data_IF_700566561861
#
_entry.id   IF_700566561861
#
_cell.length_a   1.000
_cell.length_b   1.000
_cell.length_c   1.000
_cell.angle_alpha   90.00
_cell.angle_beta   90.00
_cell.angle_gamma   90.00
#
_symmetry.space_group_name_H-M   'P 1'
#
loop_
_entity.id
_entity.type
_entity.pdbx_description
1 polymer ?
#
# COMPACT_ATOMS: atom_id res chain seq x y z
N UNK A 1 33.05 -23.27 21.74
CA UNK A 1 31.53 -23.74 20.61
C UNK A 1 31.61 -23.11 20.25
N UNK A 2 32.14 -22.70 18.97
CA UNK A 2 31.13 -21.97 17.92
C UNK A 2 30.07 -22.16 17.17
N UNK A 3 29.44 -21.41 18.00
CA UNK A 3 27.83 -21.40 17.46
C UNK A 3 27.71 -20.21 15.93
N UNK A 4 28.11 -20.90 14.96
CA UNK A 4 27.66 -20.51 13.57
C UNK A 4 26.67 -20.54 13.90
N UNK A 5 25.58 -19.57 13.66
CA UNK A 5 24.04 -19.37 13.44
C UNK A 5 24.08 -19.02 12.01
N UNK A 6 23.42 -19.36 11.20
CA UNK A 6 23.36 -19.23 9.37
C UNK A 6 21.96 -18.39 9.67
N UNK A 7 21.58 -16.94 9.68
CA UNK A 7 20.15 -16.83 8.92
C UNK A 7 19.30 -17.89 8.04
N UNK A 8 18.56 -17.93 8.64
CA UNK A 8 17.65 -19.15 7.53
C UNK A 8 16.66 -17.25 7.29
N UNK A 9 16.73 -16.59 7.17
CA UNK A 9 15.53 -15.40 6.12
C UNK A 9 16.41 -15.15 4.87
N UNK A 10 16.62 -15.65 4.33
CA UNK A 10 17.10 -15.70 2.79
C UNK A 10 16.17 -15.23 1.92
N UNK A 11 14.90 -15.98 2.23
CA UNK A 11 13.80 -16.32 1.60
C UNK A 11 13.34 -14.67 1.61
N UNK A 12 12.82 -13.87 2.89
CA UNK A 12 12.51 -13.17 3.04
C UNK A 12 13.16 -12.14 2.42
N UNK A 13 14.24 -11.80 2.34
CA UNK A 13 15.02 -11.10 2.00
C UNK A 13 15.07 -11.45 0.38
N UNK A 14 15.26 -12.31 -0.04
CA UNK A 14 14.59 -12.64 -1.42
C UNK A 14 13.10 -11.92 -1.74
N UNK A 15 12.20 -11.97 -1.27
CA UNK A 15 11.18 -11.51 -1.36
C UNK A 15 11.24 -9.96 -1.19
N UNK A 16 11.55 -9.44 -0.03
CA UNK A 16 11.86 -7.88 -0.01
C UNK A 16 13.28 -7.19 -1.21
N UNK A 17 13.76 -8.05 -1.66
CA UNK A 17 14.73 -7.58 -3.03
C UNK A 17 13.73 -7.44 -3.89
N UNK A 18 12.73 -8.31 -4.05
CA UNK A 18 11.64 -8.13 -5.70
C UNK A 18 10.44 -6.76 -5.21
N UNK A 19 10.31 -6.77 -4.04
CA UNK A 19 9.66 -5.34 -3.80
C UNK A 19 9.98 -4.21 -3.82
N UNK A 20 11.65 -4.11 -3.47
CA UNK A 20 12.22 -2.97 -3.30
C UNK A 20 12.60 -2.77 -5.04
N UNK A 21 12.46 -4.08 -6.27
CA UNK A 21 12.60 -3.86 -7.63
C UNK A 21 11.41 -3.17 -8.20
N UNK A 22 10.99 -3.52 -7.50
CA UNK A 22 8.87 -3.17 -7.85
C UNK A 22 8.66 -1.44 -7.37
N UNK A 23 8.83 -1.45 -6.16
CA UNK A 23 9.31 0.28 -5.97
C UNK A 23 9.83 1.28 -6.81
N UNK A 24 11.31 0.71 -7.00
CA UNK A 24 12.04 1.16 -8.01
C UNK A 24 11.24 1.31 -9.76
N UNK A 25 10.77 0.43 -10.19
CA UNK A 25 10.33 0.68 -11.26
C UNK A 25 8.92 1.67 -11.26
N UNK A 26 8.26 1.85 -9.72
CA UNK A 26 7.14 2.93 -9.55
C UNK A 26 7.75 3.98 -9.84
N UNK A 27 9.17 4.17 -9.30
CA UNK A 27 9.57 5.75 -9.39
C UNK A 27 10.16 5.85 -10.43
N UNK A 28 10.37 4.86 -11.47
CA UNK A 28 11.31 5.38 -12.97
C UNK A 28 9.59 5.51 -13.40
N UNK A 29 8.68 5.22 -13.68
CA UNK A 29 7.43 5.26 -14.23
C UNK A 29 6.68 6.98 -13.77
N UNK A 30 7.31 7.03 -12.59
CA UNK A 30 6.70 8.42 -12.43
C UNK A 30 7.27 9.92 -12.70
N UNK A 31 8.70 9.39 -12.60
CA UNK A 31 9.81 10.62 -13.44
C UNK A 31 9.32 10.60 -14.70
N UNK A 32 8.94 9.73 -15.90
CA UNK A 32 8.30 9.53 -17.22
C UNK A 32 6.65 9.90 -16.91
N UNK A 33 6.27 10.46 -15.78
CA UNK A 33 4.43 10.65 -15.75
C UNK A 33 4.09 9.75 -16.43
N UNK A 34 3.95 8.45 -16.25
CA UNK A 34 3.19 7.44 -16.22
C UNK A 34 2.79 6.79 -15.52
N UNK A 35 1.70 7.23 -15.49
CA UNK A 35 0.49 7.10 -14.14
C UNK A 35 0.02 5.46 -14.16
N UNK A 36 -0.19 4.74 -15.48
CA UNK A 36 -0.70 3.32 -16.14
C UNK A 36 0.36 2.73 -15.79
N UNK A 37 1.86 2.98 -15.74
CA UNK A 37 2.92 1.94 -15.30
C UNK A 37 2.84 1.96 -13.79
N UNK A 38 2.57 2.79 -13.06
CA UNK A 38 2.60 3.13 -11.78
C UNK A 38 1.45 2.48 -11.41
N UNK A 39 0.17 2.74 -12.04
CA UNK A 39 -0.78 1.80 -10.77
C UNK A 39 -0.50 0.43 -11.32
N UNK A 40 0.02 -0.35 -12.80
CA UNK A 40 0.05 -1.58 -12.56
C UNK A 40 0.81 -2.20 -11.80
N UNK A 41 2.08 -1.50 -11.29
CA UNK A 41 2.97 -1.88 -10.12
C UNK A 41 1.96 -1.98 -8.69
N UNK A 42 1.49 -1.07 -8.43
CA UNK A 42 0.26 -1.07 -7.21
C UNK A 42 -0.81 -2.71 -7.48
N UNK A 43 -1.53 -2.49 -8.68
CA UNK A 43 -2.27 -4.03 -8.56
C UNK A 43 -1.20 -5.22 -8.61
N UNK A 44 -0.03 -5.50 -8.83
CA UNK A 44 0.92 -6.25 -9.06
C UNK A 44 1.05 -6.44 -7.12
N UNK A 45 1.47 -5.41 -6.59
CA UNK A 45 1.72 -5.20 -5.37
C UNK A 45 0.61 -6.03 -4.25
N UNK A 46 -0.73 -5.85 -4.66
CA UNK A 46 -2.02 -5.41 -4.14
C UNK A 46 -2.33 -7.46 -4.43
N UNK A 47 -1.66 -7.94 -5.56
CA UNK A 47 -2.02 -9.52 -5.91
C UNK A 47 -1.26 -9.87 -4.66
N UNK A 48 -0.04 -9.74 -4.70
CA UNK A 48 1.49 -10.45 -3.90
C UNK A 48 0.74 -10.62 -2.29
N UNK A 49 0.18 -9.15 -1.34
CA UNK A 49 -0.46 -9.12 -0.43
C UNK A 49 -1.58 -10.13 0.02
N UNK A 50 -2.24 -10.34 -1.56
CA UNK A 50 -3.68 -11.42 -1.28
C UNK A 50 -2.99 -12.51 -0.85
N UNK A 51 -2.04 -13.21 -2.03
CA UNK A 51 -1.64 -13.98 -1.73
C UNK A 51 -0.61 -14.67 -0.37
N UNK A 52 0.06 -15.48 -0.77
CA UNK A 52 1.28 -15.96 0.21
C UNK A 52 2.99 -15.45 -0.43
N UNK A 53 2.94 -14.57 -1.50
CA UNK A 53 4.22 -14.18 -1.66
C UNK A 53 4.91 -13.53 -0.92
N UNK A 54 3.99 -12.83 -0.05
CA UNK A 54 4.66 -12.13 0.66
C UNK A 54 5.24 -12.53 2.12
N UNK A 55 4.09 -13.34 2.58
CA UNK A 55 4.34 -14.26 3.73
C UNK A 55 6.00 -14.38 4.54
N UNK A 56 6.65 -14.53 3.28
CA UNK A 56 8.42 -15.10 4.29
C UNK A 56 8.98 -13.89 4.80
N UNK A 57 8.14 -12.49 4.49
CA UNK A 57 8.65 -10.98 5.16
C UNK A 57 8.06 -11.51 6.56
N UNK A 58 7.14 -11.91 7.27
CA UNK A 58 5.90 -11.79 8.23
C UNK A 58 7.34 -12.46 9.79
N UNK A 59 8.28 -13.11 9.08
CA UNK A 59 9.06 -14.29 10.00
C UNK A 59 10.59 -13.72 9.89
N UNK A 60 10.69 -12.49 9.10
CA UNK A 60 11.93 -11.89 9.18
C UNK A 60 12.28 -11.62 10.63
N UNK A 61 13.79 -11.64 10.70
CA UNK A 61 14.44 -11.27 12.05
C UNK A 61 14.65 -9.64 12.00
N UNK A 62 14.98 -9.32 10.81
CA UNK A 62 15.06 -7.71 10.55
C UNK A 62 13.90 -6.88 10.39
N UNK A 63 12.80 -6.87 11.11
CA UNK A 63 11.84 -6.63 11.52
C UNK A 63 12.04 -5.16 11.06
N UNK A 64 12.97 -4.27 11.25
CA UNK A 64 13.14 -2.79 11.10
C UNK A 64 13.14 -2.52 9.00
N UNK A 65 13.55 -3.19 8.89
CA UNK A 65 13.85 -3.40 7.36
C UNK A 65 12.36 -3.65 6.81
N UNK A 66 11.66 -4.54 7.18
CA UNK A 66 10.06 -5.01 6.70
C UNK A 66 9.32 -4.02 6.87
N UNK A 67 9.24 -3.72 8.00
CA UNK A 67 8.80 -2.41 8.44
C UNK A 67 8.33 -0.97 7.68
N UNK A 68 10.24 -0.38 7.59
CA UNK A 68 10.41 0.27 6.25
C UNK A 68 9.76 0.22 5.20
N UNK A 69 10.17 -0.84 4.37
CA UNK A 69 9.74 -1.15 3.28
C UNK A 69 7.99 -1.14 2.93
N UNK A 70 7.45 -1.85 4.22
CA UNK A 70 5.95 -2.06 3.99
C UNK A 70 5.71 -0.56 4.37
N UNK A 71 6.30 -0.08 5.00
CA UNK A 71 5.69 1.65 5.21
C UNK A 71 5.73 2.42 3.70
N UNK A 72 6.86 2.32 3.48
CA UNK A 72 6.99 2.58 1.79
C UNK A 72 5.98 2.48 1.31
N UNK A 73 6.04 1.31 0.60
CA UNK A 73 4.31 0.80 0.00
C UNK A 73 3.23 1.07 -0.05
N UNK A 74 2.90 1.30 1.30
CA UNK A 74 1.77 1.88 2.06
C UNK A 74 1.14 3.58 1.38
N UNK A 75 2.58 4.46 1.93
CA UNK A 75 2.99 5.55 1.14
C UNK A 75 2.58 5.66 -0.60
N UNK A 76 3.25 4.85 -1.19
CA UNK A 76 3.66 4.39 -2.65
C UNK A 76 1.85 4.32 -3.24
N UNK A 77 1.27 3.33 -2.10
CA UNK A 77 -0.35 3.17 -3.09
C UNK A 77 -1.13 4.48 -2.46
N UNK A 78 -0.84 5.40 -1.63
CA UNK A 78 -1.71 6.70 -0.98
C UNK A 78 -1.39 7.54 -1.98
N UNK A 79 0.22 7.68 -2.49
CA UNK A 79 0.21 8.67 -3.25
C UNK A 79 0.01 8.51 -4.33
N UNK A 80 -0.12 7.25 -5.37
CA UNK A 80 -0.51 6.74 -6.67
C UNK A 80 -2.08 6.98 -6.49
N UNK A 81 -3.16 7.23 -5.73
CA UNK A 81 -4.16 7.26 -5.34
C UNK A 81 -4.63 8.60 -5.39
N UNK A 82 -3.77 9.58 -4.55
CA UNK A 82 -3.45 10.95 -4.82
C UNK A 82 -3.53 11.71 -6.09
N UNK A 83 -2.41 11.08 -6.86
CA UNK A 83 -1.95 11.47 -8.44
C UNK A 83 -3.39 11.23 -9.33
N UNK A 84 -3.57 9.65 -8.93
CA UNK A 84 -5.14 9.69 -9.85
C UNK A 84 -5.88 11.08 -9.49
N UNK A 85 -6.52 11.30 -8.30
CA UNK A 85 -6.99 12.43 -7.62
C UNK A 85 -7.00 13.69 -8.75
N UNK A 86 -5.81 14.26 -8.31
CA UNK A 86 -5.21 15.13 -9.37
C UNK A 86 -5.02 14.71 -10.63
N UNK A 87 -5.03 13.57 -11.41
CA UNK A 87 -5.65 13.89 -12.96
C UNK A 87 -6.98 13.48 -13.13
N UNK A 88 -7.94 13.68 -12.54
CA UNK A 88 -9.30 13.42 -12.15
C UNK A 88 -10.10 11.92 -12.93
N UNK A 89 -8.96 11.00 -12.67
CA UNK A 89 -9.24 9.60 -12.95
C UNK A 89 -10.32 9.09 -11.51
N UNK A 90 -10.11 9.35 -10.70
CA UNK A 90 -11.26 9.11 -9.32
C UNK A 90 -12.50 9.15 -9.74
N UNK A 91 -13.58 8.88 -10.34
CA UNK A 91 -14.55 9.08 -10.09
C UNK A 91 -15.05 7.39 -10.07
N UNK A 92 -16.99 7.76 -10.01
CA UNK A 92 -17.28 6.37 -9.99
C UNK A 92 -17.94 5.65 -10.83
N UNK A 93 -17.49 6.21 -12.17
CA UNK A 93 -17.20 5.05 -13.09
C UNK A 93 -15.53 5.44 -13.72
N UNK A 94 -15.01 4.68 -12.98
CA UNK A 94 -13.57 5.10 -12.94
C UNK A 94 -13.14 4.64 -14.76
N UNK A 95 -12.25 5.14 -15.49
CA UNK A 95 -11.14 4.70 -16.64
C UNK A 95 -10.49 3.63 -16.24
N UNK A 96 -9.67 3.07 -15.02
CA UNK A 96 -9.13 2.39 -14.31
C UNK A 96 -10.36 1.37 -13.46
N UNK A 97 -10.48 0.48 -14.79
CA UNK A 97 -11.29 -0.86 -14.44
C UNK A 97 -11.15 -1.82 -12.76
N UNK A 98 -9.92 -1.35 -12.91
CA UNK A 98 -9.59 -2.40 -11.23
C UNK A 98 -9.38 -1.54 -10.45
N UNK A 99 -10.32 -0.45 -10.72
CA UNK A 99 -9.43 0.80 -9.24
C UNK A 99 -10.34 0.12 -8.23
N UNK A 100 -12.01 0.36 -8.03
CA UNK A 100 -12.68 -0.09 -6.94
C UNK A 100 -12.00 -2.08 -6.56
N UNK A 101 -11.62 -2.73 -7.38
CA UNK A 101 -11.14 -4.01 -6.93
C UNK A 101 -10.21 -3.96 -6.14
N UNK A 102 -8.97 -3.51 -6.94
CA UNK A 102 -7.46 -3.20 -6.66
C UNK A 102 -7.86 -2.46 -4.35
N UNK A 103 -8.40 -1.09 -4.66
CA UNK A 103 -8.61 -0.61 -3.34
C UNK A 103 -9.08 -1.59 -2.80
N UNK A 104 -10.34 -2.40 -2.65
CA UNK A 104 -10.73 -3.84 -1.68
C UNK A 104 -9.80 -4.58 -1.55
N UNK A 105 -8.69 -5.06 -2.26
CA UNK A 105 -8.11 -6.07 -2.07
C UNK A 105 -7.00 -5.44 -1.04
N UNK A 106 -6.71 -4.33 -1.11
CA UNK A 106 -5.59 -3.49 -0.11
C UNK A 106 -6.05 -3.86 1.33
N UNK A 107 -7.68 -3.02 1.09
CA UNK A 107 -8.25 -2.53 2.35
C UNK A 107 -8.70 -4.41 3.31
N UNK A 108 -8.90 -5.05 2.61
CA UNK A 108 -8.79 -6.73 3.11
C UNK A 108 -7.88 -7.27 2.85
N UNK A 109 -6.67 -7.32 2.93
CA UNK A 109 -5.49 -7.67 3.10
C UNK A 109 -4.85 -6.98 3.90
N UNK A 110 -5.23 -5.75 4.68
CA UNK A 110 -4.25 -4.97 5.51
C UNK A 110 -4.30 -5.47 6.72
N UNK A 111 -5.33 -6.10 7.32
CA UNK A 111 -5.71 -6.31 8.81
C UNK A 111 -4.34 -7.63 8.98
N UNK A 112 -4.05 -8.45 7.83
CA UNK A 112 -3.10 -9.48 8.20
C UNK A 112 -1.72 -8.32 8.40
N UNK A 113 -1.54 -7.54 7.70
CA UNK A 113 -0.09 -7.16 7.66
C UNK A 113 0.30 -5.48 9.20
N UNK A 114 -1.31 -5.61 9.26
CA UNK A 114 -1.13 -4.30 10.50
C UNK A 114 -0.41 -4.92 11.55
N UNK A 115 -0.14 -6.16 11.83
CA UNK A 115 1.18 -6.23 13.36
C UNK A 115 2.25 -6.65 12.68
N UNK A 116 2.65 -6.37 11.69
CA UNK A 116 3.97 -6.56 10.97
C UNK A 116 4.39 -4.43 11.32
N UNK A 117 3.71 -3.69 10.88
CA UNK A 117 3.67 -1.85 11.16
C UNK A 117 3.50 -1.77 12.66
N UNK A 118 4.40 -2.33 13.57
CA UNK A 118 4.37 -1.95 14.99
C UNK A 118 4.64 -0.48 15.34
N UNK A 119 5.61 0.77 14.86
CA UNK A 119 5.95 1.82 14.68
C UNK A 119 6.12 2.10 12.89
N UNK A 120 5.66 3.18 12.80
CA UNK A 120 6.32 4.13 11.65
C UNK A 120 7.43 4.23 11.84
N UNK A 121 8.63 3.96 11.35
CA UNK A 121 10.08 4.43 11.75
C UNK A 121 10.75 5.66 11.00
N UNK A 122 9.84 5.98 10.49
CA UNK A 122 10.38 7.47 9.66
C UNK A 122 10.32 8.94 9.93
N UNK A 123 9.25 8.56 11.05
CA UNK A 123 8.37 9.89 11.80
C UNK A 123 8.06 10.88 10.92
N UNK A 124 7.40 10.19 9.68
CA UNK A 124 6.42 11.23 8.97
C UNK A 124 5.14 11.02 9.00
N UNK A 125 4.40 12.32 8.74
CA UNK A 125 2.76 12.41 9.02
C UNK A 125 2.37 11.27 7.92
N UNK A 126 2.18 10.59 8.76
CA UNK A 126 1.64 9.02 7.97
C UNK A 126 1.37 7.88 8.88
N UNK A 127 0.28 7.97 9.44
CA UNK A 127 -0.01 7.05 10.14
C UNK A 127 -0.43 5.81 9.40
N UNK A 128 0.39 4.24 9.28
CA UNK A 128 0.18 2.95 8.91
C UNK A 128 -1.08 2.61 9.41
N UNK A 129 -1.31 2.88 10.50
CA UNK A 129 -2.35 1.89 11.23
C UNK A 129 -3.71 2.53 10.18
N UNK A 130 -4.01 3.86 9.85
CA UNK A 130 -5.02 4.66 9.46
C UNK A 130 -5.30 4.27 7.95
N UNK A 131 -4.18 3.27 7.45
CA UNK A 131 -4.21 3.15 5.93
C UNK A 131 -5.34 2.55 5.16
N UNK A 132 -6.16 1.56 5.94
CA UNK A 132 -7.41 1.07 5.25
C UNK A 132 -8.56 2.23 4.85
N UNK A 133 -8.64 3.02 6.19
CA UNK A 133 -8.99 4.29 6.10
C UNK A 133 -9.05 5.24 5.31
N UNK A 134 -7.85 6.08 5.42
CA UNK A 134 -7.73 6.36 4.08
C UNK A 134 -8.49 5.84 2.92
N UNK A 135 -7.46 4.79 2.13
CA UNK A 135 -8.00 4.35 1.33
C UNK A 135 -9.90 4.41 1.15
N UNK A 136 -10.31 3.70 2.04
CA UNK A 136 -11.98 3.49 1.98
C UNK A 136 -12.28 5.15 2.22
N UNK A 137 -11.92 6.16 2.92
CA UNK A 137 -12.29 7.96 2.78
C UNK A 137 -12.10 8.19 1.59
N UNK A 138 -11.01 7.71 0.58
CA UNK A 138 -10.68 7.88 -0.55
C UNK A 138 -11.81 7.67 -1.86
N UNK A 139 -11.99 6.25 -1.68
CA UNK A 139 -13.61 5.42 -2.13
C UNK A 139 -15.10 5.98 -1.86
N UNK A 140 -15.03 6.67 -0.69
CA UNK A 140 -15.97 7.46 -0.62
C UNK A 140 -16.45 8.57 -0.78
N UNK A 141 -15.28 9.37 -0.80
CA UNK A 141 -15.35 10.65 -1.44
C UNK A 141 -15.43 10.77 -3.03
N UNK A 142 -15.16 9.44 -4.09
CA UNK A 142 -15.08 9.46 -5.09
C UNK A 142 -16.35 8.55 -5.75
N UNK A 143 -16.80 8.02 -4.72
CA UNK A 143 -18.26 7.09 -4.85
C UNK A 143 -17.83 6.23 -5.55
N UNK A 144 -16.48 5.22 -5.59
CA UNK A 144 -16.21 4.47 -6.51
C UNK A 144 -16.27 3.07 -5.40
N UNK A 145 -17.48 1.91 -6.31
CA UNK A 145 -17.98 1.19 -6.11
C UNK A 145 -16.79 -0.24 -5.76
N UNK A 146 -16.39 -0.37 -4.06
CA UNK A 146 -15.37 -1.23 -4.05
C UNK A 146 -16.04 -2.72 -3.63
N UNK A 147 -15.73 -4.01 -4.67
CA UNK A 147 -16.02 -4.98 -4.76
C UNK A 147 -15.19 -5.99 -4.96
N UNK A 148 -15.20 -7.14 -5.19
CA UNK A 148 -14.24 -8.12 -5.41
C UNK A 148 -13.83 -9.57 -4.06
N UNK A 149 -13.43 -8.95 -3.21
CA UNK A 149 -13.05 -10.19 -1.67
C UNK A 149 -14.13 -10.15 -1.16
N UNK A 150 -13.76 -11.30 -0.32
CA UNK A 150 -15.32 -11.80 0.23
C UNK A 150 -15.40 -11.28 1.50
N UNK A 151 -16.18 -10.92 1.94
CA UNK A 151 -16.70 -10.01 2.56
C UNK A 151 -16.16 -8.69 3.05
N UNK A 152 -16.28 -8.11 1.33
CA UNK A 152 -15.55 -6.36 1.61
C UNK A 152 -16.27 -5.68 2.22
N UNK A 153 -17.90 -6.11 2.04
CA UNK A 153 -19.00 -5.14 3.19
C UNK A 153 -19.18 -5.06 4.11
N UNK A 154 -18.54 -6.23 5.04
CA UNK A 154 -18.46 -6.29 6.25
C UNK A 154 -17.28 -5.44 7.17
N UNK A 155 -16.10 -5.89 6.09
CA UNK A 155 -14.89 -4.90 6.72
C UNK A 155 -14.93 -3.83 6.79
N UNK A 156 -15.63 -3.20 5.55
CA UNK A 156 -15.54 -1.73 5.78
C UNK A 156 -16.77 -0.76 6.10
N UNK A 157 -17.43 -1.56 7.26
CA UNK A 157 -18.70 -0.94 8.03
C UNK A 157 -17.30 -1.28 9.74
N UNK A 158 -16.72 -1.66 9.54
CA UNK A 158 -15.85 -2.02 11.09
C UNK A 158 -14.72 -1.10 10.44
N UNK A 159 -14.27 -0.12 9.52
CA UNK A 159 -13.60 0.98 9.54
C UNK A 159 -14.07 2.03 10.18
N UNK A 160 -13.39 2.89 10.34
CA UNK A 160 -14.33 4.25 10.97
C UNK A 160 -13.65 5.35 9.91
N UNK A 161 -14.65 6.52 9.53
CA UNK A 161 -13.30 6.70 7.78
C UNK A 161 -14.31 8.73 8.72
N UNK A 162 -14.77 9.18 9.91
CA UNK A 162 -15.21 10.29 10.51
C UNK A 162 -14.66 11.11 10.48
N UNK A 163 -13.39 11.06 10.81
CA UNK A 163 -12.16 11.83 11.46
C UNK A 163 -11.18 11.70 11.24
N UNK A 164 -11.08 11.24 9.41
CA UNK A 164 -10.40 10.78 8.21
C UNK A 164 -9.92 11.96 7.47
N UNK A 165 -8.85 13.25 7.93
CA UNK A 165 -8.74 14.14 6.73
C UNK A 165 -7.59 13.62 5.56
N UNK A 166 -8.17 13.52 4.41
CA UNK A 166 -7.48 13.67 2.66
C UNK A 166 -6.91 14.23 2.85
N UNK A 167 -5.55 14.55 2.52
CA UNK A 167 -4.56 15.86 2.23
C UNK A 167 -4.95 16.53 0.67
N UNK A 168 -5.16 17.34 0.77
CA UNK A 168 -5.05 18.05 -0.81
C UNK A 168 -4.06 17.57 -1.75
N UNK A 169 -4.99 17.13 -2.85
CA UNK A 169 -4.22 16.79 -4.27
C UNK A 169 -3.31 17.20 -4.84
N UNK A 170 -3.71 19.04 -4.03
CA UNK A 170 -2.59 19.98 -5.30
C UNK A 170 -1.39 20.22 -4.39
N UNK A 171 -1.39 19.41 -3.24
CA UNK A 171 0.18 19.15 -2.36
C UNK A 171 0.88 18.09 -3.53
N UNK A 172 2.67 18.73 -4.14
CA UNK A 172 3.40 17.68 -4.30
C UNK A 172 3.35 16.27 -3.91
N UNK A 173 3.37 16.02 -2.24
CA UNK A 173 3.16 14.67 -1.53
C UNK A 173 3.32 15.30 -0.51
N UNK A 174 1.43 14.65 -0.93
CA UNK A 174 0.46 14.58 -0.23
C UNK A 174 0.50 13.90 1.18
N UNK A 175 1.48 12.61 0.69
CA UNK A 175 1.78 11.65 1.91
C UNK A 175 2.93 11.21 2.54
N UNK A 176 4.16 11.86 1.73
CA UNK A 176 5.07 12.35 2.37
C UNK A 176 6.40 11.29 1.78
N UNK A 177 5.92 10.65 0.21
CA UNK A 177 6.79 9.68 -0.41
C UNK A 177 8.14 10.11 -0.26
N UNK A 178 8.65 11.36 -1.10
CA UNK A 178 9.87 12.02 -1.07
C UNK A 178 11.03 12.35 -0.13
N UNK A 179 10.50 12.54 1.60
CA UNK A 179 10.99 12.69 2.63
C UNK A 179 11.86 12.48 3.15
#
# INVERSE_FOLDING_TARGET
MFGMYVYNDFEAYGVMEVVENLVTYWIEAGREKNWKEQWVIVEAIAMMLTGSSLDPMQMCEDSVRVQALFSLVLRMVLFTISNLEHLGLLKHEPEIKSLGFIMALYIASFDRWRQVLIEEPTGRKFDPDLFDAYLLAYAQKYDVPLRGPPQIDDIIKDIDTEDIKLPSCELKDPWGWTK
#
